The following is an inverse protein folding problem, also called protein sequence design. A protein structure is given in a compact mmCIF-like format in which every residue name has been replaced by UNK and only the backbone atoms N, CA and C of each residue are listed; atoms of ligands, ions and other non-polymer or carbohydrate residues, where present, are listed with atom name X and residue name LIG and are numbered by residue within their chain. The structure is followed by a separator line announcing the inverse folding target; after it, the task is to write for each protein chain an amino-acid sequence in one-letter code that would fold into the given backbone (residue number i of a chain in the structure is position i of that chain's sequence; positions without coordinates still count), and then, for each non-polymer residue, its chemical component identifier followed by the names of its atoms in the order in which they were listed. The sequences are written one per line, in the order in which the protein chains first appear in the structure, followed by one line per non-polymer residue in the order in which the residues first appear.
data_IF_403698467926
#
_entry.id   IF_403698467926
#
_cell.length_a   1.000
_cell.length_b   1.000
_cell.length_c   1.000
_cell.angle_alpha   90.00
_cell.angle_beta   90.00
_cell.angle_gamma   90.00
#
_symmetry.space_group_name_H-M   'P 1'
#
loop_
_entity.id
_entity.type
_entity.pdbx_description
1 polymer ?
#
# COMPACT_ATOMS: atom_id res chain seq x y z
N UNK A 1 21.60 49.86 13.91
CA UNK A 1 21.96 48.79 12.78
C UNK A 1 22.38 47.25 13.92
N UNK A 2 21.89 47.08 14.77
CA UNK A 2 21.69 45.43 15.32
C UNK A 2 20.81 44.29 15.18
N UNK A 3 19.08 45.61 14.91
CA UNK A 3 17.97 44.64 15.15
C UNK A 3 17.59 44.26 13.62
N UNK A 4 17.87 44.53 12.79
CA UNK A 4 17.97 43.80 11.15
C UNK A 4 18.61 42.46 11.08
N UNK A 5 19.91 42.18 12.17
CA UNK A 5 20.37 40.56 11.45
C UNK A 5 19.53 39.63 12.41
N UNK A 6 18.98 40.06 13.43
CA UNK A 6 18.22 39.34 14.33
C UNK A 6 16.49 38.41 13.39
N UNK A 7 16.20 39.35 12.72
CA UNK A 7 14.91 38.69 11.60
C UNK A 7 15.16 38.14 10.82
N UNK A 8 16.58 37.96 10.08
CA UNK A 8 16.54 36.58 9.11
C UNK A 8 17.19 35.71 9.54
N UNK A 9 17.26 35.36 11.00
CA UNK A 9 17.53 33.71 11.85
C UNK A 9 15.90 33.10 11.26
N UNK A 10 14.68 33.35 11.32
CA UNK A 10 13.95 33.42 11.98
C UNK A 10 12.71 33.01 10.66
N UNK A 11 13.22 33.34 9.75
CA UNK A 11 12.93 32.98 8.24
C UNK A 11 13.24 31.93 7.50
N UNK A 12 14.04 30.73 7.90
CA UNK A 12 14.74 29.70 7.48
C UNK A 12 14.05 28.50 8.26
N UNK A 13 13.34 28.31 8.94
CA UNK A 13 12.75 27.24 9.33
C UNK A 13 11.11 26.74 8.97
N UNK A 14 10.90 26.93 8.03
CA UNK A 14 10.08 26.46 7.44
C UNK A 14 10.07 25.28 5.92
N UNK A 15 12.07 25.34 5.71
CA UNK A 15 12.18 24.25 4.99
C UNK A 15 12.32 22.71 5.79
N UNK A 16 11.12 21.87 6.22
CA UNK A 16 11.44 20.70 6.21
C UNK A 16 10.77 19.52 5.11
N UNK A 17 10.65 19.77 3.97
CA UNK A 17 10.12 19.18 3.15
C UNK A 17 10.95 17.75 2.84
N UNK A 18 11.27 16.75 3.47
CA UNK A 18 11.96 15.81 2.70
C UNK A 18 12.36 14.23 3.53
N UNK A 19 12.22 14.52 4.83
CA UNK A 19 12.57 13.21 5.77
C UNK A 19 11.77 12.15 5.68
N UNK A 20 11.95 11.21 5.42
CA UNK A 20 11.36 9.99 4.41
C UNK A 20 12.64 9.08 3.49
N UNK A 21 12.67 8.28 3.38
CA UNK A 21 13.04 7.09 2.13
C UNK A 21 12.47 6.59 1.41
N UNK A 22 12.62 6.38 0.16
CA UNK A 22 11.94 5.74 -1.09
C UNK A 22 11.38 3.96 -0.53
N UNK A 23 10.62 3.69 -0.41
CA UNK A 23 10.79 2.41 -0.11
C UNK A 23 10.10 1.15 -1.54
N UNK A 24 10.52 0.34 -1.55
CA UNK A 24 9.41 -0.63 -2.41
C UNK A 24 9.24 -2.05 -2.45
N UNK A 25 7.79 -2.22 -2.72
CA UNK A 25 7.77 -3.71 -2.52
C UNK A 25 6.84 -4.20 -3.76
N UNK A 26 7.47 -5.58 -3.93
CA UNK A 26 6.94 -6.59 -4.92
C UNK A 26 6.10 -7.49 -5.00
N UNK A 27 5.00 -8.09 -5.37
CA UNK A 27 4.55 -9.17 -5.01
C UNK A 27 4.00 -9.90 -6.02
N UNK A 28 4.14 -11.65 -5.79
CA UNK A 28 3.75 -12.31 -6.96
C UNK A 28 3.58 -13.43 -6.46
N UNK A 29 2.12 -14.13 -7.42
CA UNK A 29 1.46 -15.23 -6.58
C UNK A 29 0.50 -15.85 -7.88
N UNK A 30 -0.06 -17.11 -7.74
CA UNK A 30 -0.60 -17.64 -8.03
C UNK A 30 -2.26 -18.32 -7.67
N UNK A 31 -2.87 -17.97 -8.07
CA UNK A 31 -4.38 -18.16 -8.02
C UNK A 31 -4.74 -19.16 -8.67
N UNK A 32 -5.89 -19.93 -8.07
CA UNK A 32 -6.22 -21.69 -7.83
C UNK A 32 -8.14 -21.31 -7.04
N UNK A 33 -9.29 -21.65 -8.53
CA UNK A 33 -10.47 -21.99 -8.04
C UNK A 33 -11.00 -23.46 -8.17
N UNK A 34 -10.85 -24.09 -6.93
CA UNK A 34 -11.51 -25.71 -6.90
C UNK A 34 -10.14 -26.24 -8.09
N UNK A 35 -9.06 -26.10 -8.12
CA UNK A 35 -7.57 -27.08 -8.76
C UNK A 35 -7.25 -26.21 -9.97
N UNK A 36 -8.21 -25.62 -10.78
CA UNK A 36 -7.86 -24.99 -11.92
C UNK A 36 -7.25 -23.53 -11.37
N UNK A 37 -6.78 -22.61 -12.38
CA UNK A 37 -5.98 -21.64 -12.39
C UNK A 37 -7.38 -20.24 -12.30
N UNK A 38 -7.18 -19.57 -11.70
CA UNK A 38 -7.97 -18.45 -11.60
C UNK A 38 -7.76 -17.44 -12.21
N UNK A 39 -8.30 -17.18 -13.71
CA UNK A 39 -7.73 -16.26 -14.43
C UNK A 39 -9.11 -14.91 -14.21
N UNK A 40 -8.44 -13.91 -14.67
CA UNK A 40 -9.07 -12.45 -14.65
C UNK A 40 -9.64 -11.85 -13.00
N UNK A 41 -9.07 -12.11 -12.06
CA UNK A 41 -8.78 -12.27 -10.66
C UNK A 41 -8.45 -10.76 -10.71
N UNK A 42 -9.39 -9.76 -10.01
CA UNK A 42 -8.70 -8.50 -9.35
C UNK A 42 -7.87 -8.57 -8.38
N UNK A 43 -6.49 -8.09 -8.50
CA UNK A 43 -6.08 -8.12 -7.30
C UNK A 43 -4.95 -6.67 -7.12
N UNK A 44 -5.63 -5.83 -5.80
CA UNK A 44 -4.81 -4.49 -5.14
C UNK A 44 -3.79 -4.96 -4.38
N UNK A 45 -2.32 -4.28 -4.58
CA UNK A 45 -1.66 -3.76 -3.67
C UNK A 45 -1.66 -2.26 -2.67
N UNK A 46 -2.18 -2.42 -1.19
CA UNK A 46 -2.53 -1.03 -0.94
C UNK A 46 -1.42 -1.14 -0.02
N UNK A 47 -1.32 0.35 0.34
CA UNK A 47 0.26 0.53 1.76
C UNK A 47 -0.76 1.54 3.11
N UNK A 48 -1.08 0.81 3.99
CA UNK A 48 -2.00 0.96 4.93
C UNK A 48 -1.19 2.23 5.75
N UNK A 49 -1.96 3.59 5.56
CA UNK A 49 -1.49 4.83 6.04
C UNK A 49 -2.04 4.83 7.03
N UNK A 50 -1.15 5.04 8.00
CA UNK A 50 -1.50 5.83 9.56
C UNK A 50 -1.64 7.14 9.63
N UNK A 51 -2.34 7.74 9.30
CA UNK A 51 -2.84 9.28 9.64
C UNK A 51 -2.94 9.60 11.09
N UNK A 52 -1.53 9.77 11.61
CA UNK A 52 -1.79 10.50 12.95
C UNK A 52 -2.71 11.76 12.99
N UNK A 53 -3.49 12.93 12.45
CA UNK A 53 -3.75 14.10 12.30
C UNK A 53 -3.87 14.45 13.81
N UNK A 54 -2.70 15.17 14.53
CA UNK A 54 -2.96 15.69 15.64
C UNK A 54 -4.16 15.64 16.45
N UNK A 55 -4.01 15.36 17.39
CA UNK A 55 -4.19 15.32 18.91
C UNK A 55 -5.39 13.94 19.14
N UNK A 56 -6.41 13.38 18.22
CA UNK A 56 -7.10 12.96 18.56
C UNK A 56 -7.94 11.52 17.76
N UNK A 57 -7.49 11.67 16.21
CA UNK A 57 -7.91 10.88 14.80
C UNK A 57 -7.14 10.12 14.01
N UNK A 58 -7.13 8.79 14.71
CA UNK A 58 -6.61 8.30 13.83
C UNK A 58 -7.13 8.06 12.25
N UNK A 59 -6.80 8.19 11.46
CA UNK A 59 -7.27 8.10 9.87
C UNK A 59 -6.56 6.76 9.43
N UNK A 60 -7.19 5.39 9.04
CA UNK A 60 -6.54 4.93 8.07
C UNK A 60 -6.78 5.23 6.69
N UNK A 61 -6.25 5.24 6.29
CA UNK A 61 -6.44 5.55 5.05
C UNK A 61 -5.40 4.71 3.89
N UNK A 62 -6.03 3.48 3.36
CA UNK A 62 -5.21 2.58 2.04
C UNK A 62 -4.98 2.89 1.24
N UNK A 63 -3.24 3.78 1.00
CA UNK A 63 -3.30 4.03 -0.40
C UNK A 63 -3.41 2.87 -1.21
N UNK A 64 -3.49 3.30 -2.76
CA UNK A 64 -3.70 2.29 -3.82
C UNK A 64 -2.02 2.57 -4.45
N UNK A 65 -0.76 1.12 -4.11
CA UNK A 65 0.15 1.20 -4.94
C UNK A 65 -0.13 0.78 -6.70
N UNK A 66 -0.48 -0.47 -6.82
CA UNK A 66 -0.54 -0.89 -7.94
C UNK A 66 -2.09 -1.99 -8.36
N UNK A 67 -2.70 -2.30 -9.37
CA UNK A 67 -3.79 -2.83 -9.16
C UNK A 67 -3.76 -3.61 -10.43
N UNK A 68 -4.06 -4.85 -10.53
CA UNK A 68 -4.07 -5.62 -11.93
C UNK A 68 -4.92 -7.02 -11.67
N UNK A 69 -4.87 -8.00 -12.92
CA UNK A 69 -5.58 -9.16 -12.74
C UNK A 69 -4.61 -10.29 -12.96
N UNK A 70 -5.03 -11.30 -12.83
CA UNK A 70 -4.37 -12.81 -12.91
C UNK A 70 -4.72 -13.27 -14.17
N UNK A 71 -3.35 -13.56 -14.74
CA UNK A 71 -3.56 -14.07 -16.14
C UNK A 71 -4.09 -15.41 -16.27
N UNK A 72 -3.90 -16.24 -17.49
CA UNK A 72 -4.72 -17.59 -17.83
C UNK A 72 -3.96 -18.73 -16.79
N UNK A 73 -3.10 -18.22 -16.46
CA UNK A 73 -2.21 -19.35 -15.84
C UNK A 73 -2.90 -18.99 -14.14
N UNK A 74 -3.45 -17.90 -13.70
CA UNK A 74 -3.88 -17.52 -12.43
C UNK A 74 -2.87 -16.56 -11.79
N UNK A 75 -1.84 -15.91 -12.53
CA UNK A 75 -0.35 -15.78 -12.15
C UNK A 75 -1.05 -14.15 -11.74
N UNK A 76 -0.20 -13.13 -10.95
CA UNK A 76 -0.51 -11.70 -11.20
C UNK A 76 0.84 -11.31 -10.38
N UNK A 77 1.42 -10.28 -10.23
CA UNK A 77 2.86 -9.64 -9.85
C UNK A 77 2.54 -8.53 -9.84
N UNK A 78 2.43 -7.56 -8.31
CA UNK A 78 2.30 -6.31 -8.27
C UNK A 78 3.12 -5.75 -7.89
N UNK A 79 3.82 -4.20 -8.29
CA UNK A 79 4.89 -3.42 -7.67
C UNK A 79 4.44 -2.19 -6.98
N UNK A 80 5.01 -1.52 -6.32
CA UNK A 80 4.39 -0.47 -5.75
C UNK A 80 5.81 0.39 -4.84
N UNK A 81 6.01 1.51 -4.81
CA UNK A 81 6.66 2.42 -4.16
C UNK A 81 6.03 3.77 -3.50
N UNK A 82 6.69 3.85 -2.00
CA UNK A 82 5.98 4.96 -1.45
C UNK A 82 7.39 5.71 -0.53
N UNK A 83 7.17 6.85 -0.56
CA UNK A 83 8.40 7.55 0.38
C UNK A 83 7.67 7.47 1.62
N UNK A 84 8.22 7.33 2.49
CA UNK A 84 7.90 7.18 4.58
C UNK A 84 8.88 7.32 5.15
N UNK A 85 9.01 7.94 6.13
CA UNK A 85 9.88 7.93 7.49
C UNK A 85 9.79 6.34 7.98
N UNK A 86 8.64 6.39 8.20
CA UNK A 86 8.21 4.73 8.54
C UNK A 86 8.29 3.16 7.78
N UNK A 87 8.38 2.05 8.21
CA UNK A 87 8.42 0.58 7.17
C UNK A 87 7.19 0.91 6.13
N UNK A 88 6.86 0.73 5.35
CA UNK A 88 5.53 0.39 4.58
C UNK A 88 4.96 -1.11 5.05
N UNK A 89 3.76 -0.81 5.11
CA UNK A 89 3.00 -1.92 5.70
C UNK A 89 1.88 -2.39 4.73
N UNK A 90 2.54 -3.41 3.92
CA UNK A 90 1.92 -3.29 2.39
C UNK A 90 0.90 -4.57 2.44
N UNK A 91 -0.49 -4.73 2.25
CA UNK A 91 -1.50 -5.22 2.21
C UNK A 91 -2.11 -5.28 0.41
N UNK A 92 -2.45 -6.71 0.45
CA UNK A 92 -3.17 -7.50 -0.79
C UNK A 92 -4.27 -7.65 -0.85
N UNK A 93 -5.38 -7.11 -1.47
CA UNK A 93 -6.86 -7.91 -1.76
C UNK A 93 -6.96 -8.30 -2.92
N UNK A 94 -7.58 -9.42 -2.77
CA UNK A 94 -8.25 -10.53 -3.79
C UNK A 94 -9.39 -10.20 -3.83
N UNK A 95 -10.04 -9.79 -5.35
CA UNK A 95 -11.46 -10.15 -5.23
C UNK A 95 -12.05 -10.68 -6.48
N UNK A 96 -12.61 -11.73 -5.46
CA UNK A 96 -12.90 -13.16 -7.02
C UNK A 96 -14.70 -13.69 -6.10
N UNK A 97 -15.21 -14.30 -6.79
CA UNK A 97 -16.12 -15.07 -6.91
C UNK A 97 -15.93 -16.35 -6.81
N UNK A 98 -15.04 -17.05 -6.72
CA UNK A 98 -14.91 -18.52 -6.52
C UNK A 98 -15.61 -19.25 -5.26
N UNK A 99 -16.30 -20.02 -5.35
CA UNK A 99 -17.25 -20.71 -4.71
C UNK A 99 -18.77 -20.65 -3.94
N UNK A 100 -19.05 -18.29 -5.01
CA UNK A 100 -19.88 -18.34 -4.51
C UNK A 100 -21.19 -18.49 -4.76
N UNK A 101 -22.42 -18.54 -4.19
CA UNK A 101 -23.83 -19.13 -4.46
C UNK A 101 -24.40 -17.91 -4.13
N UNK A 102 -24.32 -16.63 -4.15
CA UNK A 102 -24.91 -15.22 -3.96
C UNK A 102 -24.90 -14.12 -4.57
N UNK A 103 -25.13 -12.77 -4.00
CA UNK A 103 -25.52 -12.02 -4.65
C UNK A 103 -24.44 -10.72 -4.18
N UNK A 104 -23.74 -10.65 -3.54
CA UNK A 104 -23.00 -9.99 -2.70
C UNK A 104 -21.51 -9.88 -3.14
N UNK A 105 -20.32 -9.34 -3.59
CA UNK A 105 -19.03 -8.94 -4.08
C UNK A 105 -18.04 -9.33 -3.12
N UNK A 106 -17.84 -10.02 -2.62
CA UNK A 106 -16.86 -10.56 -0.93
C UNK A 106 -15.00 -10.36 -1.53
N UNK A 107 -14.78 -9.03 -0.73
CA UNK A 107 -13.63 -8.56 -0.85
C UNK A 107 -12.83 -9.50 0.09
N UNK A 108 -11.99 -10.20 -0.50
CA UNK A 108 -11.20 -11.28 1.23
C UNK A 108 -9.89 -10.04 1.34
N UNK A 109 -9.72 -9.76 2.33
CA UNK A 109 -8.39 -9.08 2.88
C UNK A 109 -7.42 -10.33 2.86
N UNK A 110 -6.84 -10.61 2.42
CA UNK A 110 -5.45 -11.56 2.58
C UNK A 110 -4.76 -10.63 3.78
N UNK A 111 -5.42 -10.40 4.92
CA UNK A 111 -5.05 -9.77 6.41
C UNK A 111 -3.93 -10.69 6.89
N UNK A 112 -2.84 -10.95 7.10
CA UNK A 112 -2.21 -12.09 7.61
C UNK A 112 -1.73 -13.62 6.94
N UNK A 113 -1.90 -13.84 5.55
CA UNK A 113 -0.46 -14.79 5.02
C UNK A 113 0.21 -13.73 4.94
N UNK A 114 1.72 -13.48 6.07
CA UNK A 114 2.82 -12.94 5.54
C UNK A 114 3.42 -13.50 4.18
N UNK A 115 3.04 -12.79 2.75
CA UNK A 115 3.81 -13.07 1.85
C UNK A 115 4.88 -12.38 1.95
N UNK A 116 5.88 -13.00 2.04
CA UNK A 116 7.09 -12.59 2.96
C UNK A 116 8.10 -11.69 1.43
N UNK A 117 7.31 -10.47 1.08
CA UNK A 117 8.12 -9.64 0.26
C UNK A 117 9.00 -8.54 0.53
N UNK A 118 9.92 -9.84 1.20
CA UNK A 118 11.61 -8.91 1.29
C UNK A 118 12.00 -8.43 0.22
N UNK A 119 11.78 -7.20 -0.15
CA UNK A 119 12.40 -6.68 -1.26
C UNK A 119 13.86 -6.11 -0.66
N UNK A 120 14.97 -6.39 -1.05
CA UNK A 120 16.62 -5.87 -1.16
C UNK A 120 16.33 -4.24 -1.37
#
# INVERSE_FOLDING_TARGET
MKVVLLACLVSAASALPFIGSVQSVAVTGKLTCNGKPAENVKVKLYEKEVCIFRILAVLVLDKLLDEKFSDSKGVFSLAGSKKELTTIDPKVNIYHKCNYEGVSDHSYNVEEDRVASKVS
#
